data_IF_853189750770
#
_entry.id   IF_853189750770
#
_cell.length_a   1.000
_cell.length_b   1.000
_cell.length_c   1.000
_cell.angle_alpha   90.00
_cell.angle_beta   90.00
_cell.angle_gamma   90.00
#
_symmetry.space_group_name_H-M   'P 1'
#
loop_
_entity.id
_entity.type
_entity.pdbx_description
1 polymer ?
#
# COMPACT_ATOMS: atom_id res chain seq x y z
N UNK A 1 -2.22 -12.83 16.23
CA UNK A 1 -3.47 -12.12 16.61
C UNK A 1 -4.46 -12.24 17.31
N UNK A 2 -4.81 -11.31 18.15
CA UNK A 2 -5.84 -11.54 18.63
C UNK A 2 -6.41 -10.47 19.27
N UNK A 3 -8.37 -9.82 18.79
CA UNK A 3 -8.44 -9.16 19.69
C UNK A 3 -9.59 -8.86 20.70
N UNK A 4 -9.87 -7.77 21.49
CA UNK A 4 -10.62 -7.70 22.31
C UNK A 4 -11.36 -6.26 22.63
N UNK A 5 -12.72 -6.45 23.19
CA UNK A 5 -12.99 -5.10 22.77
C UNK A 5 -14.50 -4.92 22.68
N UNK A 6 -15.16 -3.77 22.72
CA UNK A 6 -16.58 -3.15 22.55
C UNK A 6 -16.89 -2.89 21.48
N UNK A 7 -18.03 -2.63 20.62
CA UNK A 7 -18.42 -2.01 19.03
C UNK A 7 -17.28 -0.56 19.01
N UNK A 8 -17.10 0.49 19.61
CA UNK A 8 -16.50 1.21 19.70
C UNK A 8 -15.08 2.02 20.17
N UNK A 9 -14.52 0.85 20.43
CA UNK A 9 -13.26 0.90 20.98
C UNK A 9 -12.82 -0.97 21.09
N UNK A 10 -11.55 -1.64 20.99
CA UNK A 10 -10.71 -2.59 21.24
C UNK A 10 -9.61 -2.34 20.64
N UNK A 11 -8.61 -3.64 21.38
CA UNK A 11 -7.63 -4.01 21.36
C UNK A 11 -7.22 -4.74 21.00
N UNK A 12 -6.11 -4.39 20.04
CA UNK A 12 -5.50 -5.24 19.06
C UNK A 12 -4.19 -6.06 19.41
N UNK A 13 -4.45 -6.97 19.67
CA UNK A 13 -2.47 -7.63 20.15
C UNK A 13 -2.41 -8.25 18.59
N UNK A 14 -1.23 -8.05 18.84
CA UNK A 14 0.00 -8.45 17.65
C UNK A 14 0.98 -9.42 17.94
N UNK A 15 1.66 -10.79 17.35
CA UNK A 15 3.00 -10.96 17.96
C UNK A 15 3.91 -10.57 17.16
N UNK A 16 4.92 -10.71 17.45
CA UNK A 16 6.53 -10.34 17.16
C UNK A 16 6.49 -10.07 15.70
N UNK A 17 6.04 -11.20 15.12
CA UNK A 17 6.20 -11.68 13.53
C UNK A 17 5.33 -10.69 12.83
N UNK A 18 4.38 -10.60 13.32
CA UNK A 18 3.17 -10.16 12.34
C UNK A 18 3.35 -8.56 12.89
N UNK A 19 4.26 -7.96 14.03
CA UNK A 19 4.64 -6.42 13.79
C UNK A 19 5.71 -6.22 12.46
N UNK A 20 6.24 -7.45 12.46
CA UNK A 20 7.79 -7.49 11.75
C UNK A 20 7.22 -7.25 9.66
N UNK A 21 6.08 -7.85 9.77
CA UNK A 21 5.42 -7.91 8.88
C UNK A 21 4.78 -7.13 7.87
N UNK A 22 4.26 -6.30 8.92
CA UNK A 22 3.46 -4.78 8.77
C UNK A 22 4.76 -3.93 8.50
N UNK A 23 5.80 -3.75 8.99
CA UNK A 23 6.66 -2.80 9.11
C UNK A 23 7.46 -2.84 8.16
N UNK A 24 7.51 -4.09 7.75
CA UNK A 24 8.62 -5.02 5.95
C UNK A 24 7.60 -3.63 5.04
N UNK A 25 6.07 -4.21 5.27
CA UNK A 25 5.64 -4.13 3.93
C UNK A 25 5.55 -2.57 3.90
N UNK A 26 5.29 -1.84 5.38
CA UNK A 26 5.06 -0.62 5.25
C UNK A 26 6.32 0.31 4.39
N UNK A 27 7.19 -0.45 5.20
CA UNK A 27 8.88 -0.21 4.24
C UNK A 27 8.94 0.44 2.58
N UNK A 28 8.40 -0.78 2.05
CA UNK A 28 7.99 -0.79 0.83
C UNK A 28 7.39 0.23 0.38
N UNK A 29 6.31 0.81 0.97
CA UNK A 29 5.06 1.59 0.75
C UNK A 29 5.24 2.97 1.00
N UNK A 30 5.80 3.56 1.84
CA UNK A 30 6.71 4.48 2.40
C UNK A 30 7.56 5.14 1.58
N UNK A 31 8.65 3.75 0.65
CA UNK A 31 9.29 4.39 -0.39
C UNK A 31 9.15 4.65 -1.51
N UNK A 32 7.89 3.99 -2.02
CA UNK A 32 7.04 4.08 -3.26
C UNK A 32 6.34 5.20 -2.83
N UNK A 33 5.70 5.60 -2.28
CA UNK A 33 5.08 7.36 -1.54
C UNK A 33 6.22 8.50 -1.49
N UNK A 34 7.32 8.34 -1.33
CA UNK A 34 8.61 9.32 -1.22
C UNK A 34 8.71 9.37 -2.45
N UNK A 35 8.99 8.48 -3.06
CA UNK A 35 9.40 8.72 -4.90
C UNK A 35 8.26 9.61 -5.45
N UNK A 36 7.01 9.07 -5.27
CA UNK A 36 5.97 10.02 -6.24
C UNK A 36 5.92 11.54 -5.61
N UNK A 37 6.24 11.76 -4.35
CA UNK A 37 6.12 12.75 -3.87
C UNK A 37 7.08 13.78 -4.15
N UNK A 38 8.94 12.94 -4.36
CA UNK A 38 9.79 13.66 -4.92
C UNK A 38 9.78 13.77 -6.78
N UNK A 39 8.96 13.28 -7.25
CA UNK A 39 8.76 13.32 -8.97
C UNK A 39 8.14 14.72 -9.04
N UNK A 40 8.76 15.75 -9.87
CA UNK A 40 8.40 17.04 -10.23
C UNK A 40 7.04 16.78 -10.92
N UNK A 41 5.31 17.59 -9.95
CA UNK A 41 4.28 17.62 -10.70
C UNK A 41 4.81 18.19 -12.07
N UNK A 42 4.24 17.41 -13.27
CA UNK A 42 4.18 17.50 -13.99
C UNK A 42 4.16 18.50 -14.64
N UNK A 43 5.41 19.42 -14.96
CA UNK A 43 5.67 20.43 -15.61
C UNK A 43 5.93 20.46 -17.17
N UNK A 44 4.63 20.83 -17.68
CA UNK A 44 4.72 21.23 -18.85
C UNK A 44 5.29 22.22 -19.32
N UNK A 45 7.12 21.65 -19.55
CA UNK A 45 7.93 22.53 -19.64
C UNK A 45 7.64 22.54 -21.36
N UNK A 46 7.01 23.25 -21.61
CA UNK A 46 7.11 24.19 -23.01
C UNK A 46 8.14 24.66 -23.06
N UNK A 47 9.11 23.21 -24.29
CA UNK A 47 10.70 23.92 -24.97
C UNK A 47 11.72 23.25 -24.77
N UNK A 48 11.66 22.29 -24.57
CA UNK A 48 12.96 20.80 -24.28
C UNK A 48 12.25 19.94 -25.12
N UNK A 49 12.19 19.32 -26.78
CA UNK A 49 11.98 18.21 -27.23
C UNK A 49 12.73 16.87 -26.51
N UNK A 50 14.60 17.19 -26.13
CA UNK A 50 14.98 16.23 -25.74
C UNK A 50 14.62 16.19 -24.36
N UNK A 51 14.07 16.76 -23.26
CA UNK A 51 14.08 16.33 -21.96
C UNK A 51 12.91 15.17 -21.67
N UNK A 52 11.60 15.82 -23.18
CA UNK A 52 10.60 14.46 -23.09
C UNK A 52 11.29 13.07 -23.83
N UNK A 53 12.04 12.99 -24.14
CA UNK A 53 12.86 11.72 -25.19
C UNK A 53 14.00 11.05 -23.67
N UNK A 54 14.77 11.79 -23.22
CA UNK A 54 15.37 11.37 -21.87
C UNK A 54 14.59 10.79 -20.94
N UNK A 55 13.61 11.44 -20.17
CA UNK A 55 12.15 11.30 -19.78
C UNK A 55 11.88 9.72 -19.92
N UNK A 56 11.53 9.59 -21.11
CA UNK A 56 11.21 8.10 -21.66
C UNK A 56 11.75 7.32 -21.62
N UNK A 57 13.20 7.31 -21.79
CA UNK A 57 14.23 6.27 -21.41
C UNK A 57 14.44 5.62 -20.25
N UNK A 58 14.90 6.86 -18.72
CA UNK A 58 15.50 6.80 -17.94
C UNK A 58 14.54 6.39 -16.59
N UNK A 59 14.59 5.11 -16.31
CA UNK A 59 13.55 4.59 -15.01
C UNK A 59 12.18 5.02 -15.03
N UNK A 60 11.40 5.19 -15.91
CA UNK A 60 9.69 5.57 -15.82
C UNK A 60 9.03 4.64 -15.85
N UNK A 61 9.50 3.38 -16.59
CA UNK A 61 9.18 2.25 -16.40
C UNK A 61 9.01 1.89 -15.26
N UNK A 62 9.36 1.73 -14.23
CA UNK A 62 8.93 1.35 -12.73
C UNK A 62 8.23 2.55 -12.14
N UNK A 63 8.39 3.43 -12.10
CA UNK A 63 7.58 4.60 -11.37
C UNK A 63 6.27 4.72 -11.72
N UNK A 64 5.77 4.54 -13.29
CA UNK A 64 4.46 4.42 -13.80
C UNK A 64 3.89 3.48 -13.28
N UNK A 65 4.56 1.69 -12.89
CA UNK A 65 4.01 0.78 -12.52
C UNK A 65 3.51 1.05 -11.12
N UNK A 66 4.35 1.53 -10.42
CA UNK A 66 4.36 1.54 -9.16
C UNK A 66 3.22 2.93 -8.82
N UNK A 67 3.21 3.85 -9.78
CA UNK A 67 2.23 4.72 -9.55
C UNK A 67 0.62 4.12 -9.77
N UNK A 68 0.58 3.68 -10.73
CA UNK A 68 -0.63 2.71 -10.99
C UNK A 68 -1.28 2.01 -9.75
N UNK A 69 -0.43 1.61 -9.42
CA UNK A 69 -0.19 0.46 -7.73
C UNK A 69 -1.48 1.71 -6.63
N UNK A 70 -0.65 2.68 -6.74
CA UNK A 70 -0.89 3.72 -5.72
C UNK A 70 -2.09 4.56 -6.12
N UNK A 71 -2.05 5.21 -7.03
CA UNK A 71 -3.27 5.79 -7.72
C UNK A 71 -3.92 4.90 -9.31
N UNK A 72 -4.99 4.35 -8.78
CA UNK A 72 -5.34 3.26 -9.43
C UNK A 72 -6.12 4.57 -10.95
N UNK A 73 -6.59 4.13 -12.59
CA UNK A 73 -7.36 4.87 -12.83
C UNK A 73 -8.89 4.79 -12.52
N UNK A 74 -9.35 6.37 -12.22
CA UNK A 74 -10.52 6.18 -12.15
C UNK A 74 -11.39 6.49 -13.52
N UNK A 75 -10.91 6.46 -14.77
CA UNK A 75 -11.37 6.33 -15.89
C UNK A 75 -11.20 5.55 -17.03
N UNK A 76 -11.27 4.20 -16.76
CA UNK A 76 -10.40 3.30 -17.46
C UNK A 76 -11.11 2.64 -19.06
N UNK A 77 -11.85 3.83 -19.07
CA UNK A 77 -12.56 3.73 -20.56
C UNK A 77 -12.37 4.90 -21.21
N UNK A 78 -11.93 5.91 -20.51
CA UNK A 78 -11.30 7.39 -21.11
C UNK A 78 -9.74 7.75 -20.74
N UNK A 79 -8.92 7.84 -21.46
CA UNK A 79 -7.39 8.20 -21.08
C UNK A 79 -7.76 9.22 -20.91
N UNK A 80 -7.86 10.80 -21.66
CA UNK A 80 -8.03 12.13 -21.42
C UNK A 80 -9.00 12.30 -20.05
N UNK A 81 -9.88 11.88 -19.89
CA UNK A 81 -10.69 11.99 -18.76
C UNK A 81 -10.02 11.31 -17.48
N UNK A 82 -8.91 10.47 -17.50
CA UNK A 82 -8.00 9.54 -16.44
C UNK A 82 -7.04 10.64 -16.58
N UNK A 83 -5.98 11.23 -17.22
CA UNK A 83 -4.74 11.79 -17.28
C UNK A 83 -5.41 13.02 -17.14
N UNK A 84 -6.66 13.97 -16.89
CA UNK A 84 -6.96 15.02 -16.54
C UNK A 84 -7.51 14.94 -14.55
N UNK A 85 -8.37 13.56 -14.41
CA UNK A 85 -7.97 13.65 -12.90
C UNK A 85 -7.07 13.25 -12.16
N UNK A 86 -5.68 12.70 -12.72
CA UNK A 86 -4.90 12.92 -12.25
C UNK A 86 -4.03 13.85 -11.91
N UNK A 87 -3.91 14.74 -13.04
CA UNK A 87 -3.22 15.72 -12.69
C UNK A 87 -4.14 17.22 -11.36
N UNK A 88 -5.46 16.78 -11.79
CA UNK A 88 -6.18 17.49 -10.72
C UNK A 88 -6.30 16.80 -9.04
N UNK A 89 -6.19 15.75 -8.68
CA UNK A 89 -6.14 14.79 -7.75
C UNK A 89 -4.65 14.06 -6.85
N UNK A 90 -4.23 14.05 -7.86
CA UNK A 90 -2.84 12.97 -7.44
C UNK A 90 -1.91 13.75 -6.25
N UNK A 91 -1.50 14.87 -6.14
CA UNK A 91 -0.91 15.97 -5.38
C UNK A 91 -1.37 15.86 -3.89
N UNK A 92 -2.91 15.99 -3.48
CA UNK A 92 -3.72 15.52 -2.69
C UNK A 92 -3.88 13.85 -2.52
N UNK A 93 -4.12 13.27 -2.86
CA UNK A 93 -4.28 11.77 -2.59
C UNK A 93 -2.60 11.26 -2.50
N UNK A 94 -1.65 11.37 -2.92
CA UNK A 94 -0.28 11.23 -2.73
C UNK A 94 -0.28 11.53 -0.92
N UNK A 95 -0.87 13.17 -0.64
CA UNK A 95 -0.17 13.40 0.81
C UNK A 95 -1.20 12.83 1.41
N UNK A 96 -2.45 12.78 1.13
CA UNK A 96 -3.10 12.21 2.57
C UNK A 96 -2.48 10.62 2.51
N UNK A 97 -2.45 9.95 1.44
CA UNK A 97 -1.71 8.70 1.61
C UNK A 97 -0.41 8.45 2.69
N UNK A 98 0.30 9.54 2.44
CA UNK A 98 1.72 9.63 2.95
C UNK A 98 1.50 9.73 5.24
N UNK A 99 0.42 10.78 5.17
CA UNK A 99 -0.39 11.09 6.41
C UNK A 99 -0.63 9.72 7.06
N UNK A 100 -1.85 8.91 6.14
CA UNK A 100 -2.00 7.47 6.82
C UNK A 100 -0.78 6.78 7.25
N UNK A 101 0.49 6.37 6.29
CA UNK A 101 1.28 5.78 6.33
C UNK A 101 2.03 6.37 7.52
N UNK A 102 2.56 7.74 7.61
CA UNK A 102 3.18 8.11 8.52
C UNK A 102 2.67 8.36 9.99
N UNK A 103 1.39 7.57 10.04
CA UNK A 103 0.25 7.54 11.62
C UNK A 103 0.65 6.37 11.42
N UNK A 104 0.33 5.42 10.49
CA UNK A 104 0.94 3.53 10.74
C UNK A 104 2.06 3.47 11.08
N UNK A 105 2.89 3.94 10.87
CA UNK A 105 4.42 3.74 11.02
C UNK A 105 4.81 3.73 12.90
N UNK A 106 3.62 5.31 13.33
CA UNK A 106 3.45 5.81 14.88
C UNK A 106 2.94 4.79 15.45
N UNK A 107 1.87 3.77 14.71
CA UNK A 107 1.31 3.16 15.34
C UNK A 107 2.09 1.50 15.34
N UNK A 108 2.74 1.12 14.47
CA UNK A 108 3.70 -0.18 14.80
C UNK A 108 4.62 0.42 15.35
N UNK A 109 5.75 1.59 15.43
CA UNK A 109 6.45 1.65 17.12
C UNK A 109 5.56 1.52 18.30
N UNK A 110 4.71 1.41 18.60
CA UNK A 110 3.80 1.24 19.49
C UNK A 110 3.59 0.26 19.77
N UNK A 111 3.25 -0.72 18.84
CA UNK A 111 3.47 -2.20 18.62
C UNK A 111 4.25 -3.03 18.83
N UNK A 112 5.29 -2.50 18.78
CA UNK A 112 6.64 -2.79 18.99
C UNK A 112 7.00 -2.73 20.50
N UNK A 113 6.47 -1.50 21.35
CA UNK A 113 6.94 -1.58 22.75
C UNK A 113 6.00 -2.13 23.56
N UNK A 114 4.39 -2.54 22.89
CA UNK A 114 3.44 -2.83 23.96
C UNK A 114 3.04 -4.18 23.38
N UNK A 115 3.31 -4.70 22.45
CA UNK A 115 2.84 -5.62 21.67
C UNK A 115 1.07 -6.08 21.50
N UNK A 116 0.55 -4.30 21.60
CA UNK A 116 -0.96 -4.23 21.29
C UNK A 116 -1.49 -2.81 21.40
N UNK A 117 -2.08 -2.58 20.58
CA UNK A 117 -2.61 -0.69 19.73
C UNK A 117 -4.23 -1.11 20.59
N UNK A 118 -4.61 0.25 20.89
CA UNK A 118 -5.65 0.63 21.33
C UNK A 118 -6.41 1.44 19.83
N UNK A 119 -7.72 0.71 19.27
CA UNK A 119 -8.31 1.38 18.07
C UNK A 119 -9.43 2.02 18.78
N UNK A 120 -9.92 2.46 17.45
CA UNK A 120 -11.04 3.58 17.42
C UNK A 120 -11.65 3.22 16.06
N UNK A 121 -12.64 3.38 15.90
CA UNK A 121 -13.41 3.45 14.47
C UNK A 121 -12.63 4.77 13.57
N UNK A 122 -11.87 5.35 14.04
CA UNK A 122 -11.03 6.86 12.27
C UNK A 122 -10.01 6.32 12.32
N UNK A 123 -9.10 5.55 13.57
CA UNK A 123 -8.18 4.49 13.19
C UNK A 123 -8.14 2.94 12.80
N UNK A 124 -9.50 2.65 12.72
CA UNK A 124 -9.81 1.47 11.86
C UNK A 124 -9.50 2.04 10.32
N UNK A 125 -10.46 2.66 10.03
CA UNK A 125 -10.55 3.12 8.87
C UNK A 125 -9.09 3.25 8.13
N UNK A 126 -8.51 4.14 9.05
CA UNK A 126 -6.98 4.38 8.44
C UNK A 126 -6.28 3.03 8.39
N UNK A 127 -6.62 2.13 9.38
CA UNK A 127 -5.57 1.16 9.02
C UNK A 127 -5.95 -0.29 7.93
N UNK A 128 -7.53 0.33 7.70
CA UNK A 128 -7.96 -0.58 6.15
C UNK A 128 -7.28 0.01 5.13
N UNK A 129 -7.39 1.00 4.78
CA UNK A 129 -7.16 1.79 3.42
C UNK A 129 -5.53 1.53 4.06
N UNK A 130 -4.52 1.66 4.69
CA UNK A 130 -3.42 1.34 4.34
C UNK A 130 -2.62 0.26 4.36
N UNK A 131 -3.18 -0.91 4.66
CA UNK A 131 -3.54 -2.13 5.19
C UNK A 131 -3.87 -2.86 3.52
N UNK A 132 -4.84 -2.28 3.05
CA UNK A 132 -5.23 -2.62 1.52
C UNK A 132 -3.85 -1.92 0.40
N UNK A 133 -3.70 -0.81 0.66
CA UNK A 133 -2.33 -0.55 -0.18
C UNK A 133 -1.35 -0.95 0.38
N UNK A 134 -0.46 -1.68 1.38
CA UNK A 134 0.47 -2.53 1.43
C UNK A 134 0.13 -3.71 1.10
N UNK A 135 -1.12 -4.15 0.70
CA UNK A 135 -1.79 -5.96 0.32
C UNK A 135 -0.80 -6.20 -1.13
N UNK A 136 -1.87 -4.41 -1.87
CA UNK A 136 -1.54 -4.65 -2.89
C UNK A 136 -0.25 -4.03 -3.48
N UNK A 137 0.78 -3.44 -2.86
CA UNK A 137 1.92 -3.13 -2.95
C UNK A 137 3.06 -4.72 -3.47
N UNK A 138 2.33 -5.79 -2.06
CA UNK A 138 2.89 -6.93 -1.98
C UNK A 138 2.14 -7.76 -3.05
N UNK A 139 1.40 -7.82 -3.42
CA UNK A 139 0.71 -8.57 -4.46
C UNK A 139 1.37 -8.00 -5.72
N UNK A 140 1.67 -6.74 -6.58
CA UNK A 140 2.45 -6.62 -7.61
C UNK A 140 3.97 -6.99 -7.35
N UNK A 141 4.49 -6.95 -6.28
CA UNK A 141 5.93 -7.45 -5.79
C UNK A 141 5.81 -8.98 -6.24
N UNK A 142 5.06 -9.86 -5.95
CA UNK A 142 4.81 -11.08 -6.23
C UNK A 142 4.46 -11.52 -7.60
N UNK A 143 4.06 -10.69 -8.24
CA UNK A 143 3.43 -11.17 -9.24
C UNK A 143 2.26 -11.35 -9.89
N UNK A 144 1.51 -11.07 -8.29
CA UNK A 144 -0.33 -11.41 -8.43
C UNK A 144 -1.25 -10.27 -9.06
N UNK A 145 -1.84 -10.73 -10.15
CA UNK A 145 -2.86 -10.50 -10.87
C UNK A 145 -3.93 -10.63 -10.85
N UNK A 146 -4.15 -12.02 -10.49
CA UNK A 146 -5.80 -12.63 -10.00
C UNK A 146 -5.88 -14.07 -8.98
N UNK A 147 -6.56 -14.51 -9.23
CA UNK A 147 -6.62 -15.49 -7.70
C UNK A 147 -5.76 -16.91 -9.23
N UNK A 148 -5.51 -16.87 -9.57
CA UNK A 148 -4.82 -17.85 -10.65
C UNK A 148 -3.47 -17.19 -10.24
N UNK A 149 -2.45 -16.93 -10.64
CA UNK A 149 -1.77 -15.97 -10.12
C UNK A 149 -1.28 -16.39 -8.78
N UNK A 150 -2.11 -16.08 -7.81
CA UNK A 150 -2.65 -16.00 -6.35
C UNK A 150 -2.33 -17.67 -6.05
N UNK A 151 -2.71 -18.63 -6.40
CA UNK A 151 -3.04 -19.72 -6.15
C UNK A 151 -1.64 -20.80 -6.71
N UNK A 152 -1.06 -19.85 -7.81
CA UNK A 152 0.85 -20.38 -8.08
C UNK A 152 1.67 -19.95 -7.30
N UNK A 153 1.99 -18.72 -6.72
CA UNK A 153 2.46 -18.05 -5.64
C UNK A 153 2.70 -18.51 -4.85
N UNK A 154 1.42 -19.07 -3.86
CA UNK A 154 0.87 -19.83 -2.94
C UNK A 154 1.71 -21.72 -2.92
N UNK A 155 1.32 -21.76 -4.14
CA UNK A 155 2.05 -23.18 -4.11
C UNK A 155 3.31 -23.16 -4.21
N UNK A 156 3.99 -22.66 -4.75
CA UNK A 156 5.55 -22.56 -5.36
C UNK A 156 6.27 -22.19 -3.82
N UNK A 157 5.37 -21.13 -3.23
CA UNK A 157 5.77 -21.17 -1.64
C UNK A 157 5.97 -21.94 -0.80
N UNK A 158 5.00 -22.64 -0.75
CA UNK A 158 4.96 -24.14 0.25
C UNK A 158 6.23 -25.15 -0.63
N UNK A 159 7.00 -24.68 -1.12
CA UNK A 159 7.51 -25.78 -1.96
C UNK A 159 8.87 -25.44 -1.89
N UNK A 160 9.35 -23.69 -1.38
CA UNK A 160 10.29 -23.29 -1.03
C UNK A 160 10.52 -22.89 0.76
N UNK A 161 11.79 -22.73 0.82
CA UNK A 161 12.16 -22.28 2.40
C UNK A 161 12.03 -20.62 2.81
N UNK A 162 11.54 -19.91 1.52
CA UNK A 162 11.89 -18.45 1.83
C UNK A 162 10.36 -17.80 0.99
N UNK A 163 9.48 -17.92 1.70
CA UNK A 163 8.24 -17.23 1.22
C UNK A 163 8.01 -16.64 2.17
N UNK A 164 8.99 -15.59 2.49
CA UNK A 164 8.57 -14.60 3.78
C UNK A 164 7.42 -13.79 3.21
N UNK A 165 7.55 -12.91 2.06
CA UNK A 165 7.06 -12.27 1.25
C UNK A 165 5.10 -12.80 0.89
N UNK A 166 5.12 -14.06 0.66
CA UNK A 166 3.75 -14.66 0.67
C UNK A 166 3.29 -14.20 1.70
N UNK A 167 3.85 -15.05 2.77
CA UNK A 167 3.28 -15.09 4.23
C UNK A 167 2.76 -13.71 4.73
N UNK A 168 3.63 -12.24 4.29
CA UNK A 168 2.96 -11.54 4.40
C UNK A 168 1.95 -10.89 4.01
N UNK A 169 1.96 -11.42 2.49
CA UNK A 169 0.57 -10.91 1.67
C UNK A 169 -0.66 -11.28 2.08
N UNK A 170 -0.61 -12.99 2.35
CA UNK A 170 -1.63 -13.54 3.25
C UNK A 170 -2.46 -13.60 4.10
N UNK A 171 -1.12 -13.14 5.04
CA UNK A 171 -1.53 -12.32 6.53
C UNK A 171 -2.34 -10.75 6.75
N UNK A 172 -1.68 -10.15 5.56
CA UNK A 172 -2.42 -8.74 5.14
C UNK A 172 -3.78 -8.96 4.38
N UNK A 173 -4.12 -9.71 4.00
CA UNK A 173 -5.71 -10.29 3.21
C UNK A 173 -6.15 -10.71 4.65
N UNK A 174 -5.81 -11.41 5.47
CA UNK A 174 -6.81 -11.80 6.65
C UNK A 174 -6.69 -10.21 7.92
N UNK A 175 -5.92 -9.43 7.86
CA UNK A 175 -6.00 -8.43 8.86
C UNK A 175 -7.45 -7.57 8.09
N UNK A 176 -6.89 -7.44 6.78
CA UNK A 176 -7.98 -6.91 5.76
C UNK A 176 -9.35 -6.79 6.34
N UNK A 177 -9.60 -8.70 6.06
CA UNK A 177 -10.83 -9.23 6.01
C UNK A 177 -11.43 -8.99 7.58
N UNK A 178 -10.22 -8.27 8.47
CA UNK A 178 -11.00 -8.64 10.03
C UNK A 178 -11.30 -7.21 10.49
N UNK A 179 -10.61 -6.53 10.08
CA UNK A 179 -10.68 -5.00 10.30
C UNK A 179 -11.84 -4.35 9.43
N UNK A 180 -12.58 -4.93 8.31
CA UNK A 180 -13.62 -5.07 7.49
C UNK A 180 -14.69 -5.41 8.24
N UNK A 181 -14.67 -6.58 9.02
CA UNK A 181 -16.05 -7.08 10.16
C UNK A 181 -15.84 -6.15 11.24
N UNK A 182 -14.80 -5.34 12.02
CA UNK A 182 -15.20 -4.67 12.92
C UNK A 182 -16.01 -3.02 13.01
N UNK A 183 -15.49 -2.94 11.16
CA UNK A 183 -16.03 -1.84 10.76
C UNK A 183 -17.50 -1.44 11.07
N UNK A 184 -18.29 -2.82 10.43
CA UNK A 184 -19.94 -2.74 10.54
C UNK A 184 -20.46 -2.55 11.46
#
# INVERSE_FOLDING_TARGET
MRIEGTRNRWVWYLEHVEIIGIETALGYYVEALSRLRAAPAHSTTEGDPFAFWESQFSGLQEDDEVRRLILPSAYRDDDSADAQFHVDHDAEDVAARWEDAQSLSADVETLHRTGCISMNPVMTQRWLRTVNALRGMMAARLGIIDQVTADEVARAAREELDAEEECVYEWLGLVVKVLSLIHI
#
